data_IF_440328111636
#
_entry.id   IF_440328111636
#
_cell.length_a   1.000
_cell.length_b   1.000
_cell.length_c   1.000
_cell.angle_alpha   90.00
_cell.angle_beta   90.00
_cell.angle_gamma   90.00
#
_symmetry.space_group_name_H-M   'P 1'
#
loop_
_entity.id
_entity.type
_entity.pdbx_description
1 polymer ?
#
# COMPACT_ATOMS: atom_id res chain seq x y z
N UNK A 1 17.08 -19.00 -8.19
CA UNK A 1 16.28 -18.68 -9.46
C UNK A 1 14.95 -19.60 -10.08
N UNK A 2 14.06 -19.43 -9.84
CA UNK A 2 13.14 -20.53 -10.63
C UNK A 2 12.41 -19.92 -12.11
N UNK A 3 13.76 -20.21 -13.16
CA UNK A 3 13.16 -19.88 -14.05
C UNK A 3 11.25 -19.94 -14.89
N UNK A 4 10.71 -20.35 -13.83
CA UNK A 4 9.46 -20.55 -14.45
C UNK A 4 8.29 -19.79 -14.11
N UNK A 5 8.96 -19.03 -13.12
CA UNK A 5 7.63 -18.10 -12.14
C UNK A 5 8.13 -16.78 -12.69
N UNK A 6 8.85 -16.49 -13.83
CA UNK A 6 9.19 -15.01 -13.78
C UNK A 6 7.83 -13.82 -14.35
N UNK A 7 6.85 -14.76 -15.10
CA UNK A 7 5.20 -14.39 -15.11
C UNK A 7 4.53 -13.71 -14.03
N UNK A 8 4.72 -14.53 -13.16
CA UNK A 8 4.19 -14.55 -11.85
C UNK A 8 4.55 -12.70 -11.16
N UNK A 9 5.51 -12.43 -11.47
CA UNK A 9 5.67 -11.27 -11.24
C UNK A 9 5.35 -9.94 -11.38
N UNK A 10 4.74 -10.16 -13.00
CA UNK A 10 3.96 -9.01 -13.12
C UNK A 10 2.54 -9.18 -12.87
N UNK A 11 1.82 -10.60 -12.97
CA UNK A 11 0.35 -11.53 -12.67
C UNK A 11 0.30 -11.27 -11.19
N UNK A 12 1.17 -11.59 -10.47
CA UNK A 12 1.00 -11.83 -9.20
C UNK A 12 0.77 -13.05 -9.15
N UNK A 13 0.00 -13.82 -7.88
CA UNK A 13 0.30 -15.32 -7.52
C UNK A 13 -1.48 -15.35 -7.82
N UNK A 14 -1.83 -16.28 -8.25
CA UNK A 14 -3.10 -17.12 -8.15
C UNK A 14 -3.95 -17.21 -7.11
N UNK A 15 -3.23 -17.04 -6.14
CA UNK A 15 -3.88 -17.20 -4.54
C UNK A 15 -4.21 -15.84 -4.06
N UNK A 16 -3.81 -14.38 -4.37
CA UNK A 16 -3.90 -12.97 -4.16
C UNK A 16 -5.65 -12.54 -4.59
N UNK A 17 -6.34 -13.39 -4.88
CA UNK A 17 -7.48 -12.79 -4.96
C UNK A 17 -8.55 -11.19 -5.53
N UNK A 18 -7.10 -10.97 -6.51
CA UNK A 18 -7.65 -9.70 -7.12
C UNK A 18 -8.86 -9.46 -8.06
N UNK A 19 -9.57 -9.01 -8.22
CA UNK A 19 -10.22 -8.54 -8.59
C UNK A 19 -9.94 -8.15 -10.11
N UNK A 20 -9.35 -7.19 -10.41
CA UNK A 20 -8.49 -6.99 -11.12
C UNK A 20 -7.14 -7.47 -11.93
N UNK A 21 -7.49 -8.32 -13.17
CA UNK A 21 -6.63 -9.14 -13.68
C UNK A 21 -5.49 -8.52 -14.35
N UNK A 22 -4.65 -9.35 -15.11
CA UNK A 22 -3.81 -8.51 -16.73
C UNK A 22 -4.45 -8.07 -17.75
N UNK A 23 -4.34 -7.04 -18.30
CA UNK A 23 -5.28 -6.60 -19.22
C UNK A 23 -4.35 -7.79 -19.88
N UNK A 24 -5.58 -8.85 -20.74
CA UNK A 24 -5.08 -9.75 -22.08
C UNK A 24 -4.64 -9.08 -23.29
N UNK A 25 -3.88 -9.62 -24.18
CA UNK A 25 -3.59 -8.91 -24.97
C UNK A 25 -4.88 -8.71 -26.21
N UNK A 26 -5.51 -9.37 -26.10
CA UNK A 26 -7.04 -9.29 -26.68
C UNK A 26 -8.71 -8.56 -26.17
N UNK A 27 -8.70 -8.20 -25.41
CA UNK A 27 -9.77 -7.61 -24.01
C UNK A 27 -9.52 -6.13 -24.14
N UNK A 28 -10.31 -5.22 -24.89
CA UNK A 28 -10.42 -4.16 -25.07
C UNK A 28 -11.11 -3.88 -23.93
N UNK A 29 -10.37 -3.58 -22.60
CA UNK A 29 -10.89 -3.44 -21.33
C UNK A 29 -9.89 -2.79 -20.56
N UNK A 30 -9.03 -1.53 -21.23
CA UNK A 30 -7.73 -1.38 -21.07
C UNK A 30 -8.00 -0.67 -19.46
N UNK A 31 -7.51 -0.92 -18.24
CA UNK A 31 -7.32 -0.04 -17.31
C UNK A 31 -6.97 1.03 -17.12
N UNK A 32 -6.10 1.50 -18.54
CA UNK A 32 -5.32 2.43 -18.79
C UNK A 32 -6.43 3.49 -19.71
N UNK A 33 -6.62 4.70 -20.24
CA UNK A 33 -7.08 5.41 -21.22
C UNK A 33 -6.77 5.17 -22.36
N UNK A 34 -7.00 5.65 -23.14
CA UNK A 34 -7.42 4.99 -24.78
C UNK A 34 -6.06 5.25 -25.36
N UNK A 35 -5.15 6.62 -24.93
CA UNK A 35 -4.06 7.17 -25.45
C UNK A 35 -3.11 6.60 -25.00
N UNK A 36 -2.82 6.12 -23.78
CA UNK A 36 -2.05 4.95 -23.56
C UNK A 36 -1.74 3.86 -24.24
N UNK A 37 -0.47 3.49 -24.91
CA UNK A 37 0.23 2.50 -25.36
C UNK A 37 -0.11 0.95 -24.31
N UNK A 38 -0.58 0.01 -25.17
CA UNK A 38 -0.52 -1.13 -24.63
C UNK A 38 0.14 -2.15 -25.37
N UNK A 39 0.92 -3.39 -24.77
CA UNK A 39 1.20 -3.74 -25.42
C UNK A 39 0.19 -4.73 -26.97
N UNK A 40 0.16 -4.28 -27.95
CA UNK A 40 -0.52 -4.81 -29.07
C UNK A 40 0.27 -5.13 -30.10
N UNK A 41 0.03 -6.26 -30.85
CA UNK A 41 0.30 -6.59 -32.17
C UNK A 41 2.29 -7.23 -31.99
N UNK A 42 2.72 -7.32 -33.27
CA UNK A 42 4.36 -8.08 -33.18
C UNK A 42 5.34 -7.30 -31.96
N UNK A 43 5.00 -5.58 -32.04
CA UNK A 43 5.94 -5.31 -31.52
C UNK A 43 6.21 -4.86 -30.00
N UNK A 44 5.07 -5.62 -29.15
CA UNK A 44 5.02 -6.13 -27.86
C UNK A 44 5.50 -4.55 -26.61
N UNK A 45 5.12 -3.65 -27.11
CA UNK A 45 5.78 -2.55 -26.31
C UNK A 45 4.85 -1.83 -25.98
N UNK A 46 4.89 -0.79 -24.64
CA UNK A 46 4.06 0.21 -23.77
C UNK A 46 3.96 -0.15 -22.30
N UNK A 47 3.03 0.40 -21.95
CA UNK A 47 2.32 0.03 -20.51
C UNK A 47 1.73 -1.40 -20.15
N UNK A 48 2.85 -2.27 -18.87
CA UNK A 48 2.14 -3.20 -18.25
C UNK A 48 2.04 -3.25 -16.82
N UNK A 49 -0.05 -4.02 -16.74
CA UNK A 49 0.27 -3.50 -15.24
C UNK A 49 0.72 -4.83 -14.46
N UNK A 50 1.90 -4.01 -13.24
CA UNK A 50 2.29 -5.28 -12.43
C UNK A 50 1.46 -5.14 -11.33
N UNK A 51 0.46 -6.47 -10.81
CA UNK A 51 -0.23 -6.20 -9.85
C UNK A 51 0.45 -7.01 -8.52
N UNK A 52 0.59 -6.05 -7.23
CA UNK A 52 1.22 -6.37 -6.33
C UNK A 52 0.39 -6.70 -5.06
N UNK A 53 0.49 -7.70 -3.94
CA UNK A 53 -0.05 -8.54 -3.56
C UNK A 53 -0.75 -7.42 -2.42
N UNK A 54 -2.20 -8.13 -2.40
CA UNK A 54 -3.32 -7.28 -1.95
C UNK A 54 -3.62 -6.91 -0.64
N UNK A 55 -3.31 -5.96 0.21
CA UNK A 55 -3.06 -5.41 1.16
C UNK A 55 -4.41 -6.33 2.19
N UNK A 56 -5.48 -6.49 2.00
CA UNK A 56 -6.91 -7.17 2.40
C UNK A 56 -6.55 -8.38 2.89
N UNK A 57 -5.76 -9.39 2.29
CA UNK A 57 -5.01 -10.55 1.95
C UNK A 57 -4.52 -10.92 3.42
N UNK A 58 -3.85 -9.90 4.00
CA UNK A 58 -2.81 -10.49 5.05
C UNK A 58 -3.38 -9.29 6.32
N UNK A 59 -4.36 -8.55 6.36
CA UNK A 59 -4.56 -7.76 7.55
C UNK A 59 -5.95 -8.00 7.88
N UNK A 60 -7.02 -8.72 7.63
CA UNK A 60 -8.15 -8.54 7.68
C UNK A 60 -8.80 -9.83 8.60
N UNK A 61 -8.04 -11.29 8.95
CA UNK A 61 -8.07 -11.74 9.90
C UNK A 61 -7.07 -10.95 11.22
N UNK A 62 -6.47 -10.67 11.04
CA UNK A 62 -6.00 -9.62 12.02
C UNK A 62 -6.92 -8.62 13.17
N UNK A 63 -7.32 -8.14 12.03
CA UNK A 63 -8.14 -6.93 11.87
C UNK A 63 -9.38 -7.36 12.76
N UNK A 64 -9.80 -8.62 12.50
CA UNK A 64 -11.11 -8.87 12.70
C UNK A 64 -10.76 -9.04 14.27
N UNK A 65 -10.02 -10.08 14.82
CA UNK A 65 -9.64 -10.00 15.91
C UNK A 65 -9.01 -8.96 16.85
N UNK A 66 -8.37 -8.10 16.26
CA UNK A 66 -7.88 -6.93 17.34
C UNK A 66 -9.09 -6.80 18.37
N UNK A 67 -10.55 -6.40 17.78
CA UNK A 67 -11.42 -5.91 19.00
C UNK A 67 -11.97 -6.49 20.09
N UNK A 68 -11.83 -8.16 19.47
CA UNK A 68 -12.15 -9.07 20.14
C UNK A 68 -11.24 -8.74 21.61
N UNK A 69 -9.90 -8.75 21.19
CA UNK A 69 -8.85 -8.65 22.48
C UNK A 69 -9.39 -7.16 23.18
N UNK A 70 -9.51 -6.31 22.84
CA UNK A 70 -9.67 -5.03 23.05
C UNK A 70 -11.06 -5.31 24.18
N UNK A 71 -11.94 -5.81 23.80
CA UNK A 71 -12.97 -6.65 24.43
C UNK A 71 -12.50 -7.46 25.99
N UNK A 72 -11.95 -8.52 25.48
CA UNK A 72 -11.29 -9.26 26.60
C UNK A 72 -10.20 -8.69 28.00
N UNK A 73 -9.76 -7.04 27.15
CA UNK A 73 -9.14 -6.56 28.00
C UNK A 73 -9.66 -6.02 29.00
N UNK A 74 -11.32 -5.94 29.34
CA UNK A 74 -12.07 -5.20 29.95
C UNK A 74 -12.06 -6.28 30.93
N UNK A 75 -12.46 -7.59 31.18
CA UNK A 75 -13.14 -8.78 31.61
C UNK A 75 -12.50 -8.81 33.19
N UNK A 76 -10.81 -8.91 33.25
CA UNK A 76 -10.05 -8.75 34.32
C UNK A 76 -10.24 -7.66 35.33
N UNK A 77 -10.68 -6.29 34.27
CA UNK A 77 -10.80 -5.10 34.95
C UNK A 77 -11.83 -4.80 35.58
N UNK A 78 -13.49 -5.61 35.26
CA UNK A 78 -14.18 -5.57 35.71
C UNK A 78 -14.56 -7.19 37.00
N UNK A 79 -14.22 -8.28 36.63
CA UNK A 79 -14.55 -9.23 37.67
C UNK A 79 -12.70 -9.71 38.06
N UNK A 80 -12.77 -8.66 39.11
CA UNK A 80 -11.36 -8.91 39.86
C UNK A 80 -11.04 -10.18 40.59
N UNK A 81 -10.02 -11.30 40.81
CA UNK A 81 -9.66 -12.01 41.23
C UNK A 81 -9.82 -13.53 40.96
N UNK A 82 -10.54 -13.29 39.32
CA UNK A 82 -11.43 -14.51 38.79
C UNK A 82 -10.47 -14.68 37.52
N UNK A 83 -9.59 -14.46 37.16
CA UNK A 83 -8.54 -14.73 36.03
C UNK A 83 -7.22 -16.08 36.59
N UNK A 84 -6.89 -16.73 36.08
CA UNK A 84 -5.91 -17.81 36.26
C UNK A 84 -4.40 -17.14 36.44
N UNK A 85 -4.10 -15.84 35.74
CA UNK A 85 -3.07 -15.15 36.45
C UNK A 85 -3.00 -14.09 36.78
N UNK A 86 -2.71 -13.12 37.02
CA UNK A 86 -2.62 -11.94 37.90
C UNK A 86 -3.89 -10.88 36.58
N UNK A 87 -4.55 -10.42 37.02
CA UNK A 87 -5.52 -9.64 35.91
C UNK A 87 -5.10 -8.43 35.54
N UNK A 88 -4.04 -7.53 35.73
CA UNK A 88 -3.27 -6.61 35.15
C UNK A 88 -2.14 -7.06 34.25
N UNK A 89 -2.16 -8.43 34.27
CA UNK A 89 -0.84 -9.00 33.38
C UNK A 89 -1.81 -9.34 32.73
N UNK A 90 -3.30 -9.87 32.28
CA UNK A 90 -3.99 -10.44 31.87
C UNK A 90 -4.47 -9.33 30.63
N UNK A 91 -5.29 -8.08 31.67
CA UNK A 91 -5.31 -6.98 30.48
C UNK A 91 -4.35 -6.41 29.90
N UNK A 92 -3.46 -6.54 30.50
CA UNK A 92 -2.60 -5.75 29.43
C UNK A 92 -1.49 -6.65 28.50
N UNK A 93 -1.76 -7.88 28.59
CA UNK A 93 -1.43 -8.78 27.44
C UNK A 93 -2.81 -8.60 25.76
N UNK A 94 -3.76 -8.50 26.09
CA UNK A 94 -4.76 -8.84 25.39
C UNK A 94 -4.89 -7.00 24.97
N UNK A 95 -4.59 -6.18 25.77
CA UNK A 95 -4.54 -4.58 25.57
C UNK A 95 -3.61 -4.78 23.97
N UNK A 96 -2.24 -5.54 24.20
CA UNK A 96 -1.02 -5.24 23.41
C UNK A 96 -0.89 -5.84 22.05
N UNK A 97 -1.98 -7.27 22.34
CA UNK A 97 -2.26 -8.29 21.60
C UNK A 97 -3.01 -7.50 20.32
N UNK A 98 -4.35 -6.56 21.29
CA UNK A 98 -5.14 -6.11 20.13
C UNK A 98 -4.65 -5.12 18.99
N UNK A 99 -3.54 -4.44 19.62
CA UNK A 99 -2.63 -3.65 19.06
C UNK A 99 -1.86 -4.24 17.86
N UNK A 100 -1.16 -5.28 18.15
CA UNK A 100 0.09 -5.88 17.75
C UNK A 100 -0.60 -6.17 16.55
N UNK A 101 -1.81 -7.39 16.51
CA UNK A 101 -2.89 -7.58 15.35
C UNK A 101 -3.46 -6.54 14.25
N UNK A 102 -2.88 -5.48 14.41
CA UNK A 102 -2.88 -3.70 13.24
C UNK A 102 -1.88 -3.62 12.63
N UNK A 103 -0.58 -3.62 14.28
CA UNK A 103 0.73 -2.59 13.54
C UNK A 103 1.16 -3.21 12.66
N UNK A 104 1.75 -4.79 13.42
CA UNK A 104 2.77 -5.71 12.65
C UNK A 104 2.15 -6.29 11.28
N UNK A 105 0.83 -6.65 10.84
CA UNK A 105 1.15 -6.66 9.82
C UNK A 105 0.55 -5.67 9.15
N UNK A 106 0.40 -4.36 9.01
CA UNK A 106 0.67 -3.13 8.35
C UNK A 106 1.72 -3.02 7.85
N UNK A 107 2.82 -2.97 9.00
CA UNK A 107 4.23 -2.70 8.91
C UNK A 107 4.90 -3.45 7.76
N UNK A 108 4.39 -4.85 7.88
CA UNK A 108 5.17 -5.82 7.18
C UNK A 108 4.63 -5.59 5.65
N UNK A 109 3.06 -5.84 5.53
CA UNK A 109 3.08 -5.45 4.05
C UNK A 109 3.32 -4.14 3.18
N UNK A 110 3.40 -2.78 3.92
CA UNK A 110 3.86 -1.81 3.09
C UNK A 110 5.14 -1.93 3.67
N UNK A 111 5.77 -2.61 3.96
CA UNK A 111 7.48 -3.01 4.11
C UNK A 111 7.99 -3.80 2.87
N UNK A 112 7.30 -4.26 2.21
CA UNK A 112 7.15 -5.41 1.20
C UNK A 112 6.83 -4.87 -0.09
N UNK A 113 6.09 -3.39 0.15
CA UNK A 113 6.16 -2.81 -1.34
C UNK A 113 7.35 -1.86 -1.86
N UNK A 114 6.96 -1.95 -2.46
CA UNK A 114 8.15 -0.81 -3.83
C UNK A 114 7.72 0.39 -3.41
N UNK A 115 8.36 0.59 -2.44
CA UNK A 115 7.52 2.33 -1.66
C UNK A 115 8.82 3.12 -1.40
N UNK A 116 8.75 4.45 -1.42
CA UNK A 116 9.78 5.40 -0.92
C UNK A 116 9.50 5.74 0.49
N UNK A 117 7.77 5.89 0.43
CA UNK A 117 7.41 6.18 1.93
C UNK A 117 7.39 5.23 3.12
N UNK A 118 8.75 5.55 3.87
CA UNK A 118 9.27 4.05 4.74
C UNK A 118 9.20 4.00 6.22
N UNK A 119 8.34 5.13 6.68
CA UNK A 119 8.30 5.74 8.28
C UNK A 119 7.17 4.47 9.04
N UNK A 120 7.24 4.33 10.12
CA UNK A 120 6.21 3.46 10.91
C UNK A 120 5.68 4.80 11.54
N UNK A 121 5.51 6.13 11.69
CA UNK A 121 4.24 6.65 11.72
C UNK A 121 3.48 6.45 10.46
N UNK A 122 3.72 7.05 8.97
CA UNK A 122 2.78 7.03 7.51
C UNK A 122 1.71 6.01 8.08
N UNK A 123 2.19 4.70 8.79
CA UNK A 123 0.53 3.57 8.95
C UNK A 123 -0.43 3.98 8.97
N UNK A 124 -1.14 3.59 8.36
CA UNK A 124 -2.29 3.76 8.41
C UNK A 124 -3.68 3.75 9.89
N UNK A 125 -2.83 4.53 10.90
CA UNK A 125 -3.23 4.37 12.30
C UNK A 125 -3.49 5.58 13.01
N UNK A 126 -4.28 5.71 13.90
CA UNK A 126 -4.70 7.00 14.58
C UNK A 126 -3.99 7.56 15.78
N UNK A 127 -2.59 7.57 15.28
CA UNK A 127 -1.71 8.00 16.57
C UNK A 127 -1.98 9.29 16.99
N UNK A 128 -2.84 10.13 16.79
CA UNK A 128 -2.97 11.43 17.66
C UNK A 128 -4.42 11.20 18.61
N UNK A 129 -4.83 10.10 18.44
CA UNK A 129 -6.13 9.41 19.48
C UNK A 129 -5.78 8.60 20.46
N UNK A 130 -4.64 7.67 19.46
CA UNK A 130 -3.88 6.52 20.48
C UNK A 130 -3.22 7.21 21.28
N UNK A 131 -1.95 8.53 21.30
CA UNK A 131 -1.66 9.02 22.07
C UNK A 131 -2.10 9.58 22.78
N UNK A 132 -3.30 10.41 22.63
CA UNK A 132 -4.10 11.13 23.37
C UNK A 132 -5.06 9.92 24.22
N UNK A 133 -5.42 8.32 24.47
CA UNK A 133 -6.04 7.85 24.92
C UNK A 133 -4.83 7.51 26.09
N UNK A 134 -3.38 6.93 25.17
CA UNK A 134 -2.40 7.04 26.58
C UNK A 134 -1.99 7.42 27.27
N UNK A 135 -2.02 8.71 27.37
CA UNK A 135 -1.84 10.52 28.31
C UNK A 135 -3.19 9.85 29.15
N UNK A 136 -4.37 9.41 29.03
CA UNK A 136 -5.69 9.90 29.37
C UNK A 136 -5.22 8.63 30.98
N UNK A 137 -5.04 7.25 29.63
CA UNK A 137 -4.25 6.22 30.34
C UNK A 137 -3.66 6.63 31.56
N UNK A 138 -2.35 7.22 31.33
CA UNK A 138 -1.42 7.30 32.85
C UNK A 138 -1.63 8.36 33.50
N UNK A 139 -2.62 8.48 33.07
CA UNK A 139 -3.33 9.81 34.51
C UNK A 139 -4.41 9.07 35.41
N UNK A 140 -4.36 7.89 34.74
CA UNK A 140 -5.39 7.34 35.83
C UNK A 140 -4.82 6.56 37.01
N UNK A 141 -3.60 6.24 37.34
CA UNK A 141 -2.89 6.07 38.26
C UNK A 141 -2.81 7.01 39.26
N UNK A 142 -2.49 8.36 38.66
CA UNK A 142 -2.02 9.38 39.20
C UNK A 142 -3.45 10.38 40.01
N UNK A 143 -4.16 10.05 39.43
CA UNK A 143 -5.39 11.25 39.93
C UNK A 143 -6.53 10.46 40.17
N UNK A 144 -7.62 9.43 39.53
CA UNK A 144 -8.43 8.57 39.98
C UNK A 144 -8.16 7.68 38.87
N UNK A 145 -9.00 6.48 39.19
CA UNK A 145 -9.31 4.92 38.56
C UNK A 145 -10.59 5.04 36.94
N UNK A 146 -11.25 6.10 37.56
CA UNK A 146 -12.80 6.25 36.35
C UNK A 146 -11.58 6.87 35.09
N UNK A 147 -10.56 7.38 35.32
CA UNK A 147 -9.84 7.85 34.04
C UNK A 147 -9.35 6.68 33.36
N UNK A 148 -9.54 5.12 33.95
CA UNK A 148 -9.22 3.98 32.99
C UNK A 148 -10.14 4.06 32.32
N UNK A 149 -11.44 3.93 32.60
CA UNK A 149 -12.51 3.61 31.54
C UNK A 149 -12.66 4.55 30.60
N UNK A 150 -12.71 6.19 30.82
CA UNK A 150 -12.61 6.77 29.59
C UNK A 150 -11.67 7.03 28.92
N UNK A 151 -10.48 6.47 28.86
CA UNK A 151 -8.94 6.16 28.21
C UNK A 151 -8.95 4.63 27.78
N UNK A 152 -10.19 3.96 28.09
CA UNK A 152 -11.10 2.78 27.61
C UNK A 152 -11.53 2.54 26.04
N UNK A 153 -12.34 3.70 26.67
CA UNK A 153 -13.73 4.38 25.52
C UNK A 153 -12.91 5.09 24.37
N UNK A 154 -12.05 6.07 24.65
CA UNK A 154 -10.90 6.67 23.79
C UNK A 154 -9.95 5.53 22.60
N UNK A 155 -9.68 4.59 23.58
CA UNK A 155 -8.90 3.39 22.75
C UNK A 155 -10.09 2.01 21.54
N UNK A 156 -11.30 2.21 22.15
CA UNK A 156 -12.40 2.30 21.12
C UNK A 156 -12.20 2.82 19.78
N UNK A 157 -12.56 4.30 20.13
CA UNK A 157 -12.99 5.65 19.19
C UNK A 157 -11.34 5.29 18.49
N UNK A 158 -10.11 5.32 19.04
CA UNK A 158 -8.89 5.01 18.00
C UNK A 158 -9.29 3.92 16.94
N UNK A 159 -9.95 2.48 17.75
CA UNK A 159 -9.53 1.63 16.62
C UNK A 159 -10.52 1.82 15.43
N UNK A 160 -12.29 2.46 15.77
CA UNK A 160 -12.84 2.69 14.92
C UNK A 160 -12.38 3.67 13.81
N UNK A 161 -11.38 4.64 14.18
CA UNK A 161 -10.50 5.77 12.82
C UNK A 161 -9.82 5.06 12.51
N UNK A 162 -9.08 3.98 12.93
CA UNK A 162 -7.94 3.46 12.61
C UNK A 162 -8.07 2.50 11.18
N UNK A 163 -9.57 1.93 12.03
CA UNK A 163 -10.25 0.85 10.77
C UNK A 163 -10.87 1.84 9.56
N UNK A 164 -11.14 2.69 9.31
CA UNK A 164 -11.88 3.60 8.17
C UNK A 164 -10.74 4.02 7.74
N UNK A 165 -9.41 4.17 7.76
CA UNK A 165 -8.19 4.40 7.28
C UNK A 165 -7.95 2.92 7.08
N UNK A 166 -7.44 2.26 7.77
CA UNK A 166 -6.84 0.98 6.85
C UNK A 166 -8.02 0.20 5.82
N UNK A 167 -9.37 0.76 5.89
CA UNK A 167 -10.25 0.28 4.65
C UNK A 167 -10.06 1.45 3.47
N UNK A 168 -9.93 2.05 3.94
CA UNK A 168 -9.17 3.40 2.17
C UNK A 168 -8.11 2.80 1.73
N UNK A 169 -7.03 2.28 2.59
CA UNK A 169 -6.33 1.18 1.62
C UNK A 169 -6.45 0.43 1.08
N UNK A 170 -7.31 -1.10 2.11
CA UNK A 170 -8.04 -1.74 1.56
C UNK A 170 -8.55 -1.53 0.23
N UNK A 171 -9.38 -1.03 0.11
CA UNK A 171 -10.80 -0.75 -1.10
C UNK A 171 -9.76 -0.40 -2.83
N UNK A 172 -8.42 0.28 -2.54
CA UNK A 172 -7.81 0.83 -3.59
C UNK A 172 -6.77 -0.81 -3.77
N UNK A 173 -6.66 -1.19 -5.36
CA UNK A 173 -6.34 -2.11 -5.78
C UNK A 173 -4.46 -1.71 -5.72
N UNK A 174 -4.08 -2.94 -5.04
CA UNK A 174 -2.47 -2.76 -4.72
C UNK A 174 -1.62 -2.90 -6.37
N UNK A 175 -0.89 -1.85 -7.35
CA UNK A 175 -0.29 -2.11 -8.27
C UNK A 175 0.10 -0.89 -8.89
N UNK A 176 0.81 -1.11 -9.50
CA UNK A 176 1.95 -0.29 -10.50
C UNK A 176 1.89 -0.48 -12.25
N UNK A 177 2.00 0.32 -12.82
CA UNK A 177 2.42 0.20 -14.00
C UNK A 177 3.80 0.61 -14.47
N UNK A 178 4.07 -0.38 -15.70
CA UNK A 178 5.76 -0.74 -16.01
C UNK A 178 5.79 -0.16 -17.43
N UNK A 179 7.00 0.54 -17.79
CA UNK A 179 7.55 0.96 -19.04
C UNK A 179 8.58 0.33 -19.03
N UNK A 180 9.09 -0.56 -20.04
CA UNK A 180 10.62 -0.76 -20.37
C UNK A 180 11.58 0.01 -20.87
N UNK A 181 12.90 0.26 -19.93
CA UNK A 181 13.42 1.42 -20.43
C UNK A 181 14.63 0.84 -20.89
N UNK A 182 15.43 1.67 -21.55
CA UNK A 182 16.53 1.57 -21.41
C UNK A 182 17.99 2.58 -20.48
N UNK A 183 17.90 2.01 -19.73
CA UNK A 183 18.65 2.97 -18.39
C UNK A 183 19.50 4.31 -18.31
N UNK A 184 20.37 3.84 -19.83
CA UNK A 184 21.61 4.71 -19.93
C UNK A 184 21.23 6.16 -20.92
N UNK A 185 19.83 5.62 -21.62
CA UNK A 185 18.87 7.02 -22.57
C UNK A 185 18.18 7.51 -21.49
N UNK A 186 17.81 7.34 -20.71
CA UNK A 186 16.74 7.46 -19.68
C UNK A 186 16.82 9.15 -19.32
N UNK A 187 16.23 10.19 -19.71
CA UNK A 187 16.30 11.64 -19.20
C UNK A 187 14.54 12.52 -18.47
N UNK A 188 14.72 12.56 -17.62
CA UNK A 188 13.87 12.70 -17.32
C UNK A 188 12.94 14.04 -17.28
N UNK A 189 13.91 15.57 -17.82
CA UNK A 189 13.38 16.14 -18.36
C UNK A 189 12.79 15.99 -19.43
N UNK A 190 13.68 15.37 -20.43
CA UNK A 190 13.01 14.88 -22.12
C UNK A 190 11.83 14.36 -22.09
N UNK A 191 12.17 13.18 -21.40
CA UNK A 191 11.11 11.65 -21.32
C UNK A 191 9.74 11.87 -21.14
N UNK A 192 9.23 12.93 -19.82
CA UNK A 192 8.23 13.42 -19.22
C UNK A 192 7.89 15.12 -19.36
N UNK A 193 6.63 14.72 -19.65
CA UNK A 193 5.89 16.29 -19.47
C UNK A 193 6.09 17.09 -18.46
N UNK A 194 5.45 18.83 -18.71
CA UNK A 194 5.80 19.46 -17.52
C UNK A 194 5.03 19.64 -16.63
N UNK A 195 4.86 19.58 -15.61
CA UNK A 195 4.47 19.84 -14.77
C UNK A 195 5.21 19.16 -13.42
N UNK A 196 6.07 17.53 -13.37
CA UNK A 196 6.68 17.42 -12.52
C UNK A 196 7.49 17.19 -11.72
N UNK A 197 7.10 17.17 -10.84
CA UNK A 197 8.59 17.34 -9.62
C UNK A 197 9.81 16.45 -10.38
N UNK A 198 10.78 16.65 -10.65
CA UNK A 198 12.33 15.88 -10.99
C UNK A 198 12.69 15.71 -9.55
N UNK A 199 12.97 14.55 -8.99
CA UNK A 199 13.86 13.78 -8.17
C UNK A 199 15.32 13.83 -8.39
N UNK A 200 15.47 12.96 -9.90
CA UNK A 200 16.30 12.17 -10.49
C UNK A 200 16.47 12.41 -11.92
N UNK A 201 17.20 13.29 -12.45
CA UNK A 201 17.41 13.66 -14.07
C UNK A 201 17.72 11.94 -14.75
N UNK A 202 18.33 10.95 -14.08
CA UNK A 202 18.89 10.02 -14.74
C UNK A 202 17.80 9.01 -14.27
N UNK A 203 17.76 7.79 -14.67
CA UNK A 203 17.21 6.40 -14.20
C UNK A 203 17.94 5.90 -12.95
N UNK A 204 17.35 5.77 -11.91
CA UNK A 204 17.57 5.09 -10.66
C UNK A 204 16.64 4.12 -9.81
N UNK A 205 17.29 3.20 -9.36
CA UNK A 205 16.18 2.18 -8.76
C UNK A 205 15.25 2.75 -7.55
N UNK A 206 15.19 3.73 -6.77
CA UNK A 206 14.73 4.67 -6.50
C UNK A 206 13.76 5.56 -6.93
N UNK A 207 12.54 6.78 -6.62
CA UNK A 207 12.07 7.72 -7.01
C UNK A 207 13.08 8.63 -7.74
N UNK A 208 12.08 8.89 -8.98
CA UNK A 208 12.80 9.59 -10.68
C UNK A 208 11.94 11.13 -10.25
N UNK A 209 10.65 10.69 -10.56
CA UNK A 209 9.67 12.15 -10.27
C UNK A 209 8.41 12.14 -9.75
N UNK A 210 7.84 13.10 -9.19
CA UNK A 210 6.49 12.84 -9.15
C UNK A 210 5.77 14.13 -9.76
N UNK A 211 4.25 13.67 -9.90
CA UNK A 211 2.86 14.92 -9.70
C UNK A 211 1.90 14.53 -8.65
N UNK A 212 1.78 15.86 -8.58
CA UNK A 212 1.01 15.91 -7.64
C UNK A 212 -0.54 16.63 -7.88
N UNK A 213 -0.99 15.62 -7.36
CA UNK A 213 -2.53 16.11 -7.84
C UNK A 213 -3.41 16.03 -6.23
N UNK A 214 -4.41 16.98 -6.43
CA UNK A 214 -5.35 17.68 -4.75
C UNK A 214 -5.05 16.51 -3.73
N UNK A 215 -4.11 16.09 -3.06
CA UNK A 215 -3.64 15.61 -1.68
C UNK A 215 -3.26 14.21 -1.96
N UNK A 216 -3.00 13.45 -3.30
CA UNK A 216 -2.42 12.49 -4.23
C UNK A 216 -1.38 12.63 -4.51
N UNK A 217 -0.29 11.53 -4.85
CA UNK A 217 0.92 12.07 -5.51
C UNK A 217 1.26 10.31 -6.08
N UNK A 218 1.40 11.08 -7.60
CA UNK A 218 1.98 9.70 -8.77
C UNK A 218 3.04 10.05 -8.51
N UNK A 219 3.69 9.12 -8.32
CA UNK A 219 5.38 8.67 -8.66
C UNK A 219 5.62 8.15 -9.64
N UNK A 220 6.98 8.09 -10.10
CA UNK A 220 7.72 7.33 -11.04
C UNK A 220 8.78 7.42 -10.23
N UNK A 221 9.33 6.30 -10.40
CA UNK A 221 10.38 5.15 -10.11
C UNK A 221 10.97 4.41 -10.70
N UNK A 222 12.45 3.96 -10.66
CA UNK A 222 12.62 2.82 -11.14
C UNK A 222 12.56 1.18 -11.19
N UNK A 223 12.44 0.71 -12.00
CA UNK A 223 12.11 -1.01 -11.37
C UNK A 223 13.01 -2.02 -12.07
N UNK A 224 13.46 -2.61 -11.17
CA UNK A 224 14.47 -4.16 -12.14
C UNK A 224 14.30 -5.41 -11.77
N UNK A 225 14.08 -6.15 -13.04
CA UNK A 225 14.21 -7.50 -12.63
C UNK A 225 15.02 -8.20 -13.77
N UNK A 226 16.52 -8.75 -13.10
CA UNK A 226 17.10 -9.50 -14.04
C UNK A 226 18.19 -8.05 -14.77
N UNK A 227 18.33 -8.28 -15.86
CA UNK A 227 18.92 -6.89 -16.36
C UNK A 227 17.87 -5.76 -16.75
N UNK A 228 16.73 -6.59 -17.11
CA UNK A 228 15.61 -5.21 -17.38
C UNK A 228 15.78 -4.29 -16.61
N UNK A 229 15.37 -3.09 -17.13
CA UNK A 229 15.30 -1.67 -16.25
C UNK A 229 13.92 -1.54 -16.75
N UNK A 230 12.62 -0.63 -15.49
CA UNK A 230 11.80 -0.45 -16.06
C UNK A 230 11.49 1.04 -15.50
N UNK A 231 10.62 2.15 -16.19
CA UNK A 231 9.80 3.20 -15.47
C UNK A 231 8.79 2.70 -14.81
N UNK A 232 8.16 2.77 -13.66
CA UNK A 232 7.23 2.42 -12.92
C UNK A 232 6.38 3.74 -12.44
N UNK A 233 4.77 3.49 -12.69
CA UNK A 233 4.41 4.49 -12.23
C UNK A 233 2.74 4.08 -11.24
N UNK A 234 2.98 4.12 -10.36
CA UNK A 234 2.00 4.09 -9.30
C UNK A 234 1.77 4.88 -8.49
N UNK A 235 0.23 5.09 -7.39
CA UNK A 235 -0.35 6.08 -6.82
C UNK A 235 0.78 6.26 -5.71
N UNK A 236 0.58 6.71 -4.72
CA UNK A 236 1.35 6.72 -3.92
C UNK A 236 0.74 7.69 -2.35
N UNK A 237 -0.13 7.48 -1.56
CA UNK A 237 -0.45 8.16 -0.52
C UNK A 237 0.37 8.80 0.48
N UNK A 238 -0.19 9.26 1.32
CA UNK A 238 0.73 9.57 2.67
C UNK A 238 1.32 8.84 3.69
N UNK A 239 -0.26 7.22 3.31
CA UNK A 239 0.50 6.16 4.26
C UNK A 239 1.50 5.03 3.51
N UNK A 240 2.28 5.57 2.05
CA UNK A 240 3.07 4.78 1.49
C UNK A 240 2.58 3.88 1.02
N UNK A 241 1.46 3.00 1.09
CA UNK A 241 0.74 2.32 -0.13
C UNK A 241 1.10 2.45 -1.24
N UNK A 242 1.37 1.33 -1.84
CA UNK A 242 1.13 1.72 -3.44
C UNK A 242 -0.25 1.20 -4.22
N UNK A 243 -0.38 1.81 -5.14
CA UNK A 243 -1.91 1.53 -5.31
C UNK A 243 -1.70 1.66 -6.86
N UNK A 244 -2.46 1.20 -7.87
CA UNK A 244 -3.03 0.94 -9.17
C UNK A 244 -3.48 2.88 -9.41
N UNK A 245 -2.72 3.42 -9.90
CA UNK A 245 -2.96 5.02 -10.35
C UNK A 245 -4.54 4.86 -11.14
N UNK A 246 -5.00 4.21 -11.99
CA UNK A 246 -6.11 4.13 -13.30
C UNK A 246 -6.96 3.47 -12.27
N UNK A 247 -6.92 2.81 -11.20
CA UNK A 247 -8.22 2.44 -10.30
C UNK A 247 -8.90 3.39 -9.77
N UNK A 248 -8.20 4.84 -9.32
CA UNK A 248 -9.03 6.31 -9.64
C UNK A 248 -9.61 6.78 -10.30
N UNK A 249 -11.06 7.74 -10.17
CA UNK A 249 -11.84 8.24 -11.66
C UNK A 249 -11.08 9.52 -11.89
N UNK A 250 -10.75 9.96 -10.91
CA UNK A 250 -9.90 11.32 -10.89
C UNK A 250 -8.79 11.51 -10.95
N UNK A 251 -8.14 10.53 -10.71
CA UNK A 251 -6.37 10.22 -11.43
C UNK A 251 -6.35 9.91 -12.73
N UNK A 252 -7.56 9.08 -13.22
CA UNK A 252 -7.54 8.28 -14.79
C UNK A 252 -7.84 9.64 -15.46
N UNK A 253 -8.91 10.83 -15.14
CA UNK A 253 -9.10 11.76 -16.03
C UNK A 253 -8.14 12.72 -16.05
N UNK A 254 -7.40 12.86 -14.93
CA UNK A 254 -6.10 13.14 -14.91
C UNK A 254 -4.81 12.82 -15.74
N UNK A 255 -4.61 11.54 -15.43
CA UNK A 255 -3.50 11.17 -16.74
C UNK A 255 -4.73 10.64 -18.09
N UNK A 256 -5.42 10.76 -18.51
CA UNK A 256 -6.13 10.83 -20.11
C UNK A 256 -5.31 10.67 -20.74
N UNK A 257 -3.85 11.56 -20.87
CA UNK A 257 -2.75 12.13 -21.86
C UNK A 257 -1.63 10.74 -21.13
N UNK A 258 -0.96 10.33 -22.21
CA UNK A 258 0.13 9.79 -21.86
C UNK A 258 1.33 10.93 -21.06
N UNK A 259 1.48 10.47 -20.00
CA UNK A 259 3.07 11.67 -18.96
C UNK A 259 4.39 10.90 -19.59
N UNK A 260 4.41 10.32 -20.01
CA UNK A 260 5.57 9.70 -20.75
C UNK A 260 5.93 9.57 -22.44
N UNK A 261 6.42 10.54 -22.80
CA UNK A 261 6.72 10.82 -24.22
C UNK A 261 7.51 9.65 -24.95
N UNK A 262 8.30 8.76 -24.22
CA UNK A 262 8.68 7.69 -24.93
C UNK A 262 7.68 6.37 -25.05
N UNK A 263 7.59 5.37 -26.14
CA UNK A 263 6.95 4.34 -26.15
C UNK A 263 7.45 3.15 -25.43
N UNK A 264 8.53 2.91 -24.98
CA UNK A 264 8.97 2.37 -24.43
C UNK A 264 10.25 0.81 -25.44
N UNK A 265 10.80 0.03 -24.36
CA UNK A 265 11.51 -0.76 -25.63
C UNK A 265 10.15 -1.88 -25.25
N UNK A 266 10.44 -3.37 -26.15
CA UNK A 266 10.00 -4.34 -26.33
C UNK A 266 9.59 -5.26 -24.92
N UNK A 267 8.67 -5.72 -24.58
CA UNK A 267 8.48 -6.33 -23.24
C UNK A 267 9.44 -7.67 -23.44
N UNK A 268 10.65 -7.94 -22.37
CA UNK A 268 11.11 -9.60 -21.90
C UNK A 268 10.01 -10.77 -21.94
N UNK A 269 10.09 -11.44 -23.03
CA UNK A 269 9.64 -12.71 -23.58
C UNK A 269 9.33 -13.96 -22.09
N UNK A 270 10.12 -13.46 -21.17
CA UNK A 270 10.18 -14.47 -20.42
C UNK A 270 9.37 -14.16 -18.86
N UNK A 271 8.97 -12.50 -18.83
CA UNK A 271 8.32 -12.07 -18.39
C UNK A 271 6.77 -11.93 -18.50
N UNK A 272 6.57 -12.43 -19.99
CA UNK A 272 4.98 -12.47 -20.20
C UNK A 272 4.15 -14.00 -20.42
N UNK A 273 3.13 -13.88 -20.14
CA UNK A 273 2.80 -15.28 -19.81
C UNK A 273 2.53 -15.73 -21.15
N UNK A 274 2.76 -17.26 -21.80
CA UNK A 274 3.05 -17.75 -23.06
C UNK A 274 1.47 -17.99 -23.34
#
# INVERSE_FOLDING_TARGET
MEAGQDHLWLSGESSWGGSRKQPSGNEANSDLPELWQTPSGELGRGWMRQTLKPVASSILLPLAWSPFFLVLTAVPLALPDRTPVDDQMSAAAFFTLSWLLILVPLYLIRSSQPTHVGSFHTLPFDWPSFTFASLVFGLHVLIHPALGWVSYGLFWLTWIRTYVRIREVIVMPAGRWLLPVKSSDWRTSDDLLDGWEIVSEYWTSGPIAHLNLEGEKITLSGASRGDHRFVAMALIGTTGFVHDPFADSSIYIALSEPQVVISGLDWPSALLTS
#
